data_IF_662888761759
#
_entry.id   IF_662888761759
#
_cell.length_a   1.000
_cell.length_b   1.000
_cell.length_c   1.000
_cell.angle_alpha   90.00
_cell.angle_beta   90.00
_cell.angle_gamma   90.00
#
_symmetry.space_group_name_H-M   'P 1'
#
loop_
_entity.id
_entity.type
_entity.pdbx_description
1 polymer ?
#
# COMPACT_ATOMS: atom_id res chain seq x y z
N UNK A 1 38.96 49.43 16.93
CA UNK A 1 37.83 48.65 17.12
C UNK A 1 36.90 48.47 16.86
N UNK A 2 36.47 47.49 15.60
CA UNK A 2 35.45 47.41 15.13
C UNK A 2 34.86 46.10 15.38
N UNK A 3 33.88 46.39 16.41
CA UNK A 3 32.48 45.70 16.96
C UNK A 3 32.03 44.51 16.13
N UNK A 4 31.97 43.14 16.24
CA UNK A 4 31.41 42.56 15.64
C UNK A 4 29.80 42.35 15.64
N UNK A 5 28.77 42.69 14.82
CA UNK A 5 27.66 41.99 14.80
C UNK A 5 26.57 40.90 14.62
N UNK A 6 26.54 40.51 15.40
CA UNK A 6 25.91 38.75 14.92
C UNK A 6 24.96 39.34 14.14
N UNK A 7 24.51 38.53 13.11
CA UNK A 7 23.31 38.53 12.17
C UNK A 7 21.85 37.15 12.93
N UNK A 8 21.21 38.33 13.78
CA UNK A 8 20.08 38.12 13.69
C UNK A 8 19.32 37.25 13.03
N UNK A 9 19.24 36.13 13.80
CA UNK A 9 18.47 34.95 12.46
C UNK A 9 16.90 35.68 12.91
N UNK A 10 16.21 35.27 11.86
CA UNK A 10 14.50 35.64 12.06
C UNK A 10 13.97 34.73 13.14
N UNK A 11 13.76 35.90 14.08
CA UNK A 11 12.76 34.92 15.13
C UNK A 11 11.44 34.38 14.41
N UNK A 12 11.17 33.11 14.44
CA UNK A 12 10.41 32.04 14.60
C UNK A 12 9.25 33.26 13.82
N UNK A 13 8.31 32.42 12.52
CA UNK A 13 7.40 33.29 11.79
C UNK A 13 6.10 32.32 12.59
N UNK A 14 5.48 33.12 13.67
CA UNK A 14 4.43 32.88 14.31
C UNK A 14 3.17 32.32 13.16
N UNK A 15 3.12 30.60 13.54
CA UNK A 15 2.39 30.51 12.23
C UNK A 15 1.00 31.44 12.54
N UNK A 16 0.39 32.21 11.91
CA UNK A 16 -1.07 32.97 12.11
C UNK A 16 -1.98 32.12 11.05
N UNK A 17 -2.60 31.27 11.36
CA UNK A 17 -3.81 30.40 10.89
C UNK A 17 -3.52 29.27 10.65
N UNK A 18 -2.75 28.48 11.47
CA UNK A 18 -3.03 26.65 12.02
C UNK A 18 -4.33 26.16 11.90
N UNK A 19 -5.24 26.56 10.81
CA UNK A 19 -6.32 25.50 10.95
C UNK A 19 -6.05 24.34 10.49
N UNK A 20 -6.39 23.58 11.32
CA UNK A 20 -6.24 22.30 10.97
C UNK A 20 -6.77 21.71 9.50
N UNK A 21 -6.52 21.08 8.53
CA UNK A 21 -6.78 20.64 6.93
C UNK A 21 -8.27 20.57 7.26
N UNK A 22 -8.89 19.45 7.99
CA UNK A 22 -9.74 18.94 8.12
C UNK A 22 -10.75 19.92 8.24
N UNK A 23 -10.67 21.23 9.16
CA UNK A 23 -11.76 22.21 8.95
C UNK A 23 -11.84 23.10 8.05
N UNK A 24 -11.09 22.75 7.20
CA UNK A 24 -10.86 23.89 5.66
C UNK A 24 -11.94 22.62 5.07
N UNK A 25 -11.87 21.67 4.88
CA UNK A 25 -12.66 20.60 4.05
C UNK A 25 -14.06 20.38 4.51
N UNK A 26 -13.88 20.71 5.64
CA UNK A 26 -15.26 20.84 6.31
C UNK A 26 -16.15 21.85 5.89
N UNK A 27 -15.51 22.92 6.29
CA UNK A 27 -15.76 24.07 5.53
C UNK A 27 -16.27 24.75 4.28
N UNK A 28 -15.83 23.62 3.00
CA UNK A 28 -16.04 24.10 1.96
C UNK A 28 -16.61 22.85 1.37
N UNK A 29 -17.07 22.25 1.70
CA UNK A 29 -17.95 20.80 1.74
C UNK A 29 -19.82 21.86 1.80
N UNK A 30 -20.89 22.08 0.84
CA UNK A 30 -21.83 22.21 1.00
C UNK A 30 -22.64 21.31 1.54
N UNK A 31 -21.76 19.92 0.76
CA UNK A 31 -23.30 18.67 1.31
C UNK A 31 -22.00 17.81 1.48
N UNK A 32 -23.03 16.92 2.30
CA UNK A 32 -22.21 15.32 2.69
C UNK A 32 -21.70 14.26 1.49
N UNK A 33 -22.32 14.38 0.49
CA UNK A 33 -22.27 13.67 -0.83
C UNK A 33 -20.80 14.52 -1.23
N UNK A 34 -19.98 15.60 -1.22
CA UNK A 34 -19.23 16.20 -1.73
C UNK A 34 -18.32 15.40 -0.79
N UNK A 35 -18.56 15.47 0.35
CA UNK A 35 -17.25 15.04 1.48
C UNK A 35 -16.94 13.67 1.07
N UNK A 36 -17.82 12.56 1.06
CA UNK A 36 -17.39 11.33 -0.14
C UNK A 36 -16.80 11.22 -1.11
N UNK A 37 -17.17 11.74 -1.78
CA UNK A 37 -16.37 11.69 -3.57
C UNK A 37 -15.25 12.39 -2.63
N UNK A 38 -14.83 13.85 -2.31
CA UNK A 38 -13.13 13.90 -2.16
C UNK A 38 -13.16 12.73 -1.22
N UNK A 39 -13.51 11.42 -0.85
CA UNK A 39 -12.72 10.87 1.00
C UNK A 39 -12.72 9.68 -0.31
N UNK A 40 -13.26 9.52 -0.86
CA UNK A 40 -12.97 8.22 -2.02
C UNK A 40 -11.98 7.91 -2.32
N UNK A 41 -11.39 7.05 -2.27
CA UNK A 41 -9.89 6.24 -2.56
C UNK A 41 -9.92 5.87 -4.09
N UNK A 42 -10.84 5.57 -4.97
CA UNK A 42 -11.57 5.34 -6.16
C UNK A 42 -11.73 6.24 -7.39
N UNK A 43 -11.83 7.69 -6.69
CA UNK A 43 -12.21 8.17 -7.93
C UNK A 43 -10.91 9.46 -8.07
N UNK A 44 -10.88 9.54 -9.50
CA UNK A 44 -9.78 10.42 -10.08
C UNK A 44 -10.07 11.35 -9.94
N UNK A 45 -9.50 12.53 -9.21
CA UNK A 45 -9.64 13.91 -8.93
C UNK A 45 -8.77 14.87 -10.54
N UNK A 46 -9.01 15.84 -10.40
CA UNK A 46 -8.30 16.90 -11.06
C UNK A 46 -8.08 17.95 -10.16
N UNK A 47 -6.98 18.45 -9.72
CA UNK A 47 -6.26 18.69 -8.66
C UNK A 47 -5.31 19.59 -8.99
N UNK A 48 -5.08 20.96 -8.44
CA UNK A 48 -3.82 21.82 -8.11
C UNK A 48 -3.25 21.09 -6.69
N UNK A 49 -1.40 21.33 -6.99
CA UNK A 49 -0.49 21.01 -6.15
C UNK A 49 0.53 21.52 -6.05
N UNK A 50 0.66 22.00 -4.66
CA UNK A 50 2.33 22.65 -4.59
C UNK A 50 3.26 21.54 -4.42
N UNK A 51 4.54 21.83 -4.23
CA UNK A 51 5.39 21.13 -4.27
C UNK A 51 5.94 21.81 -2.86
N UNK A 52 5.74 21.18 -1.53
CA UNK A 52 6.23 21.47 -0.38
C UNK A 52 7.62 21.39 -0.10
N UNK A 53 8.35 20.21 -0.56
CA UNK A 53 9.47 19.66 -0.16
C UNK A 53 10.14 18.92 -1.49
N UNK A 54 11.49 19.04 -1.31
CA UNK A 54 12.06 18.02 -2.64
C UNK A 54 13.79 17.33 -1.88
N UNK A 55 13.73 16.17 -2.00
CA UNK A 55 14.22 15.44 -1.36
C UNK A 55 15.73 14.50 -2.15
N UNK A 56 17.02 14.92 -2.36
CA UNK A 56 17.96 14.24 -2.74
C UNK A 56 17.59 12.28 -2.53
N UNK A 57 17.58 11.67 -2.99
CA UNK A 57 17.60 10.15 -3.17
C UNK A 57 18.73 9.34 -4.04
N UNK A 58 19.02 8.30 -3.53
CA UNK A 58 20.15 7.74 -4.64
C UNK A 58 20.01 6.90 -5.61
N UNK A 59 20.65 6.61 -6.44
CA UNK A 59 20.51 5.94 -7.95
C UNK A 59 19.84 7.16 -8.66
N UNK A 60 20.17 8.18 -8.58
CA UNK A 60 19.62 9.51 -9.73
C UNK A 60 18.48 9.62 -9.21
N UNK A 61 17.60 9.87 -8.21
CA UNK A 61 16.45 10.03 -7.65
C UNK A 61 16.00 11.41 -7.15
N UNK A 62 14.89 11.78 -7.45
CA UNK A 62 15.01 12.66 -6.09
C UNK A 62 13.44 12.38 -5.95
N UNK A 63 12.88 12.65 -4.50
CA UNK A 63 11.75 12.43 -4.18
C UNK A 63 11.46 13.95 -3.93
N UNK A 64 9.98 13.90 -4.37
CA UNK A 64 9.05 15.16 -3.88
C UNK A 64 7.80 15.58 -3.67
N UNK A 65 7.46 15.76 -2.50
CA UNK A 65 6.50 16.07 -1.32
C UNK A 65 5.46 17.50 -1.79
N UNK A 66 4.22 16.99 -2.17
CA UNK A 66 2.95 17.87 -2.70
C UNK A 66 2.14 18.05 -1.71
N UNK A 67 1.21 19.14 -1.75
CA UNK A 67 0.21 19.28 -1.31
C UNK A 67 -0.72 19.70 -1.54
N UNK A 68 -2.13 19.38 -1.59
CA UNK A 68 -3.09 19.89 -2.97
C UNK A 68 -3.37 21.38 -2.19
N UNK A 69 -4.17 22.18 -3.04
CA UNK A 69 -3.96 23.44 -3.11
C UNK A 69 -5.29 23.80 -2.01
N UNK A 70 -6.49 23.06 -2.55
CA UNK A 70 -7.79 23.24 -1.98
C UNK A 70 -7.53 22.83 -0.57
N UNK A 71 -6.66 22.11 0.07
CA UNK A 71 -6.23 21.82 1.24
C UNK A 71 -7.05 20.40 1.91
N UNK A 72 -7.34 19.95 0.45
CA UNK A 72 -8.53 18.47 1.22
C UNK A 72 -7.33 17.48 0.96
N UNK A 73 -7.05 16.19 1.38
CA UNK A 73 -6.31 15.33 1.67
C UNK A 73 -5.89 14.53 0.51
N UNK A 74 -5.49 14.11 -0.14
CA UNK A 74 -5.57 12.67 -1.27
C UNK A 74 -5.92 11.37 -0.78
N UNK A 75 -7.12 10.69 -1.04
CA UNK A 75 -7.59 9.43 -0.68
C UNK A 75 -6.21 8.63 -1.77
N UNK A 76 -6.08 7.80 -1.43
CA UNK A 76 -5.41 6.59 -2.59
C UNK A 76 -5.07 5.20 -1.79
N UNK A 77 -4.85 3.95 -2.76
CA UNK A 77 -4.37 3.08 -2.24
C UNK A 77 -2.93 3.14 -2.53
N UNK A 78 -2.43 2.22 -1.49
CA UNK A 78 -0.91 2.53 -1.80
C UNK A 78 -0.43 1.30 -3.21
N UNK A 79 0.24 2.00 -4.45
CA UNK A 79 0.52 1.41 -5.32
C UNK A 79 0.22 2.46 -6.70
N UNK A 80 -0.56 3.30 -6.42
CA UNK A 80 -1.37 3.95 -7.35
C UNK A 80 -0.39 4.85 -7.77
N UNK A 81 -0.75 5.31 -8.75
CA UNK A 81 -0.06 6.88 -9.57
C UNK A 81 -1.34 7.79 -9.57
N UNK A 82 -0.59 9.11 -9.86
CA UNK A 82 -1.03 10.20 -10.75
C UNK A 82 -0.46 10.54 -11.78
N UNK A 83 -1.32 12.13 -12.66
CA UNK A 83 -0.91 12.09 -14.30
C UNK A 83 -0.76 13.39 -13.41
N UNK A 84 0.44 14.05 -13.97
CA UNK A 84 0.97 15.48 -14.02
C UNK A 84 1.49 16.17 -14.85
N UNK A 85 1.11 17.47 -15.08
CA UNK A 85 1.26 17.83 -16.32
C UNK A 85 2.25 18.86 -16.02
N UNK A 86 3.66 18.66 -16.94
CA UNK A 86 4.31 19.33 -16.79
C UNK A 86 4.87 20.25 -18.05
N UNK A 87 5.07 22.03 -17.57
CA UNK A 87 4.97 23.01 -18.78
C UNK A 87 6.51 22.64 -18.66
N UNK A 88 7.04 21.88 -19.79
CA UNK A 88 8.45 21.98 -20.10
C UNK A 88 8.82 22.20 -21.53
N UNK A 89 8.04 22.57 -22.21
CA UNK A 89 7.72 23.47 -23.56
C UNK A 89 8.11 25.16 -23.27
N UNK A 90 7.51 25.39 -22.34
CA UNK A 90 7.22 26.98 -21.29
C UNK A 90 5.65 27.22 -21.33
N UNK A 91 5.28 28.28 -20.46
CA UNK A 91 4.17 28.44 -20.38
C UNK A 91 3.39 28.80 -21.25
N UNK A 92 3.35 29.33 -22.55
CA UNK A 92 2.32 29.18 -23.65
C UNK A 92 2.34 27.95 -24.54
N UNK A 93 3.10 26.73 -24.23
CA UNK A 93 3.14 25.40 -24.90
C UNK A 93 1.98 24.74 -24.00
N UNK A 94 1.03 23.70 -24.31
CA UNK A 94 0.98 22.45 -23.92
C UNK A 94 1.81 21.16 -23.15
N UNK A 95 1.10 21.20 -22.07
CA UNK A 95 1.89 21.02 -20.81
C UNK A 95 1.81 18.86 -21.21
N UNK A 96 3.73 18.53 -20.93
CA UNK A 96 3.62 17.10 -21.54
C UNK A 96 3.00 16.57 -19.74
N UNK A 97 2.13 15.27 -19.97
CA UNK A 97 1.56 14.68 -19.08
C UNK A 97 2.56 13.86 -18.85
N UNK A 98 2.66 13.34 -17.23
CA UNK A 98 3.29 12.00 -17.11
C UNK A 98 2.75 11.69 -16.43
N UNK A 99 2.76 10.18 -15.76
CA UNK A 99 2.43 9.04 -14.61
C UNK A 99 3.38 9.13 -13.68
N UNK A 100 3.08 9.03 -12.67
CA UNK A 100 4.39 9.04 -11.75
C UNK A 100 3.33 8.24 -10.87
N UNK A 101 3.89 7.07 -9.95
CA UNK A 101 3.60 5.92 -8.71
C UNK A 101 3.99 7.02 -7.24
N UNK A 102 2.25 6.99 -6.57
CA UNK A 102 2.98 7.82 -5.57
C UNK A 102 3.64 6.65 -4.32
N UNK A 103 4.58 7.53 -3.81
CA UNK A 103 5.87 6.77 -3.38
C UNK A 103 5.58 6.50 -1.54
N UNK A 104 4.64 8.12 -1.36
CA UNK A 104 4.47 8.11 0.52
C UNK A 104 2.95 7.18 0.28
N UNK A 105 2.71 6.29 1.94
CA UNK A 105 1.78 5.98 2.37
C UNK A 105 0.54 6.74 2.31
N UNK A 106 -0.73 6.17 2.39
CA UNK A 106 -1.83 6.88 2.15
C UNK A 106 -2.33 7.27 3.78
N UNK A 107 -1.99 6.67 4.37
CA UNK A 107 -1.99 7.08 6.23
C UNK A 107 -1.55 8.49 6.15
N UNK A 108 -0.63 8.94 5.65
CA UNK A 108 -0.26 10.52 5.38
C UNK A 108 -0.77 11.57 4.66
N UNK A 109 -2.31 11.56 4.59
CA UNK A 109 -3.02 12.03 3.51
C UNK A 109 -3.14 13.56 3.46
N UNK A 110 -2.26 14.19 3.73
CA UNK A 110 -2.31 15.77 4.02
C UNK A 110 -0.83 15.81 3.05
N UNK A 111 -0.21 15.09 2.62
CA UNK A 111 1.08 15.59 1.52
C UNK A 111 1.15 13.55 1.21
N UNK A 112 1.45 13.90 0.02
CA UNK A 112 2.09 12.66 -0.56
C UNK A 112 3.34 13.34 -1.57
N UNK A 113 4.22 11.82 -2.07
CA UNK A 113 5.40 11.87 -2.59
C UNK A 113 5.38 11.44 -3.46
N UNK A 114 6.07 11.80 -4.90
CA UNK A 114 6.62 11.25 -5.86
C UNK A 114 7.76 11.25 -6.08
N UNK A 115 8.69 10.34 -6.82
CA UNK A 115 9.92 9.99 -6.61
C UNK A 115 10.43 9.47 -8.31
N UNK A 116 10.95 10.39 -8.85
CA UNK A 116 11.38 10.60 -10.47
C UNK A 116 13.27 10.53 -10.33
N UNK A 117 13.39 8.95 -11.06
CA UNK A 117 14.51 9.14 -11.44
C UNK A 117 15.13 10.17 -12.42
N UNK A 118 16.24 10.86 -12.67
CA UNK A 118 16.90 11.32 -13.77
C UNK A 118 16.85 10.73 -15.22
N UNK A 119 15.86 11.02 -16.25
CA UNK A 119 16.74 10.23 -17.24
C UNK A 119 17.72 11.36 -18.10
N UNK A 120 18.49 11.26 -18.69
CA UNK A 120 19.58 12.34 -19.06
C UNK A 120 18.67 12.67 -20.89
N UNK A 121 18.00 11.66 -21.17
CA UNK A 121 17.18 11.90 -22.72
C UNK A 121 15.85 11.90 -22.32
N UNK A 122 15.27 12.54 -20.78
CA UNK A 122 14.17 12.60 -21.07
C UNK A 122 13.91 14.10 -20.37
N UNK A 123 12.88 14.33 -21.35
CA UNK A 123 12.16 16.16 -21.22
C UNK A 123 11.95 16.22 -19.60
N UNK A 124 11.51 15.15 -19.67
CA UNK A 124 9.90 15.36 -17.94
C UNK A 124 11.06 15.19 -16.98
N UNK A 125 11.67 14.67 -17.04
CA UNK A 125 12.11 14.14 -15.02
C UNK A 125 13.29 14.82 -15.52
N UNK A 126 14.33 15.14 -16.50
CA UNK A 126 15.11 16.25 -16.40
C UNK A 126 14.78 17.81 -15.97
N UNK A 127 13.92 18.48 -17.09
CA UNK A 127 12.83 19.41 -16.50
C UNK A 127 12.42 19.24 -14.85
N UNK A 128 11.81 18.29 -14.12
CA UNK A 128 11.71 18.08 -12.71
C UNK A 128 12.76 18.05 -11.62
N UNK A 129 13.55 17.88 -12.29
CA UNK A 129 15.19 18.04 -11.54
C UNK A 129 15.57 18.86 -11.70
N UNK A 130 15.47 19.97 -12.75
CA UNK A 130 16.27 20.80 -12.59
C UNK A 130 15.32 22.40 -12.21
N UNK A 131 13.80 21.94 -11.94
CA UNK A 131 12.52 23.36 -12.30
C UNK A 131 11.79 23.13 -10.78
N UNK A 132 11.75 21.93 -10.28
CA UNK A 132 10.60 21.47 -9.54
C UNK A 132 11.36 21.60 -8.29
N UNK A 133 10.58 22.76 -7.52
CA UNK A 133 10.82 23.54 -6.01
C UNK A 133 10.13 23.82 -5.31
N UNK A 134 10.40 23.90 -4.10
CA UNK A 134 8.80 24.40 -3.14
C UNK A 134 8.25 25.69 -3.47
N UNK A 135 7.23 25.55 -3.60
CA UNK A 135 6.60 26.40 -4.26
C UNK A 135 5.74 26.13 -5.40
N UNK A 136 6.53 25.59 -6.54
CA UNK A 136 6.08 25.13 -7.74
C UNK A 136 4.89 24.54 -7.68
N UNK A 137 3.38 24.93 -8.58
CA UNK A 137 2.24 24.11 -8.61
C UNK A 137 2.54 23.65 -9.85
N UNK A 138 1.64 22.58 -9.95
CA UNK A 138 1.36 21.76 -11.04
C UNK A 138 -0.05 21.04 -11.12
N UNK A 139 -1.14 21.19 -12.00
CA UNK A 139 -1.99 20.18 -12.28
C UNK A 139 -1.95 18.54 -12.26
N UNK A 140 -2.65 18.14 -11.63
CA UNK A 140 -2.29 16.31 -11.54
C UNK A 140 -3.98 15.86 -11.78
N UNK A 141 -3.97 14.54 -11.98
CA UNK A 141 -5.11 13.98 -12.37
C UNK A 141 -4.71 12.59 -11.54
N UNK A 142 -5.84 12.10 -10.64
CA UNK A 142 -5.70 10.86 -9.78
C UNK A 142 -6.03 11.03 -8.53
N UNK A 143 -5.95 9.68 -7.68
CA UNK A 143 -5.24 9.04 -8.51
C UNK A 143 -5.58 7.77 -9.34
N UNK A 144 -4.94 7.23 -9.77
CA UNK A 144 -5.33 5.86 -10.80
C UNK A 144 -4.48 4.85 -10.98
N UNK A 145 -4.80 3.97 -11.20
CA UNK A 145 -3.72 2.77 -11.39
C UNK A 145 -4.52 1.34 -10.46
N UNK A 146 -4.64 0.53 -11.09
CA UNK A 146 -4.96 -1.12 -10.61
C UNK A 146 -3.89 -1.66 -9.38
N UNK A 147 -2.59 -1.41 -9.51
CA UNK A 147 -0.97 -1.59 -8.80
C UNK A 147 -1.54 -1.75 -7.54
N UNK A 148 -2.24 -1.75 -6.33
CA UNK A 148 -2.23 -1.33 -5.08
C UNK A 148 -2.58 -2.82 -4.45
N UNK A 149 -2.33 -2.52 -2.99
CA UNK A 149 -2.36 -3.55 -1.65
C UNK A 149 -4.14 -3.66 -1.48
N UNK A 150 -4.51 -4.73 -1.57
CA UNK A 150 -5.83 -4.79 -1.19
C UNK A 150 -6.47 -4.36 0.14
N UNK A 151 -7.62 -3.80 0.63
CA UNK A 151 -7.61 -2.69 2.13
C UNK A 151 -8.15 -3.69 2.98
N UNK A 152 -8.33 -4.99 2.88
CA UNK A 152 -8.96 -6.09 3.97
C UNK A 152 -8.02 -6.62 3.98
N UNK A 153 -6.83 -7.08 3.48
CA UNK A 153 -5.70 -8.34 3.89
C UNK A 153 -4.78 -8.05 4.93
N UNK A 154 -5.07 -7.93 5.71
CA UNK A 154 -4.15 -7.54 6.96
C UNK A 154 -3.39 -9.11 7.70
N UNK A 155 -3.29 -10.17 6.31
CA UNK A 155 -2.66 -11.28 7.05
C UNK A 155 -1.92 -11.82 5.75
N UNK A 156 -1.77 -11.02 4.66
CA UNK A 156 -1.36 -11.80 3.65
C UNK A 156 -0.13 -11.60 3.57
N UNK A 157 0.59 -12.65 3.02
CA UNK A 157 2.30 -12.63 2.50
C UNK A 157 2.65 -11.64 1.24
N UNK A 158 3.32 -10.67 1.26
CA UNK A 158 4.08 -10.26 -0.04
C UNK A 158 5.43 -10.96 -0.31
N UNK A 159 5.30 -10.74 -1.80
CA UNK A 159 6.44 -10.82 -2.13
C UNK A 159 6.75 -9.64 -2.79
N UNK A 160 7.31 -8.38 -2.79
CA UNK A 160 7.66 -7.39 -3.57
C UNK A 160 9.28 -7.11 -3.95
N UNK A 161 8.64 -7.56 -5.76
CA UNK A 161 9.60 -7.55 -6.98
C UNK A 161 10.61 -6.27 -7.33
N UNK A 162 11.50 -5.43 -6.75
CA UNK A 162 11.64 -3.45 -7.41
C UNK A 162 12.62 -4.35 -8.09
N UNK A 163 12.77 -3.44 -8.87
CA UNK A 163 14.16 -3.07 -9.70
C UNK A 163 14.02 -1.38 -10.40
N UNK A 164 15.51 -0.83 -9.62
CA UNK A 164 15.63 0.30 -10.20
C UNK A 164 14.42 1.67 -9.57
N UNK A 165 13.70 2.09 -9.95
CA UNK A 165 12.76 3.11 -9.87
C UNK A 165 11.48 2.46 -9.84
N UNK A 166 11.69 1.26 -10.41
CA UNK A 166 10.10 0.13 -9.54
C UNK A 166 9.95 0.12 -7.74
N UNK A 167 10.77 0.67 -6.98
CA UNK A 167 10.75 0.80 -5.66
C UNK A 167 9.62 1.78 -5.71
N UNK A 168 9.53 2.66 -6.35
CA UNK A 168 8.54 4.19 -5.78
C UNK A 168 7.18 2.87 -5.96
N UNK A 169 6.22 2.55 -6.32
CA UNK A 169 4.77 2.18 -5.63
C UNK A 169 5.05 0.89 -4.86
N UNK A 170 6.31 0.30 -4.64
CA UNK A 170 6.16 -0.89 -3.34
C UNK A 170 7.09 -0.34 -2.20
N UNK A 171 7.19 1.07 -2.05
CA UNK A 171 7.92 1.77 -1.06
C UNK A 171 6.49 2.08 -0.56
N UNK A 172 5.68 2.57 -1.07
CA UNK A 172 4.20 3.29 -0.78
C UNK A 172 3.47 2.01 0.21
N UNK A 173 3.52 0.74 -0.31
CA UNK A 173 2.82 0.23 -0.05
C UNK A 173 3.96 -0.69 1.41
N UNK A 174 4.97 -1.03 1.66
CA UNK A 174 5.81 -0.76 2.24
C UNK A 174 5.56 -0.20 3.73
N UNK A 175 5.54 1.34 3.50
CA UNK A 175 4.92 2.47 4.22
C UNK A 175 3.80 2.12 4.92
N UNK A 176 3.05 1.39 4.00
CA UNK A 176 1.63 1.81 4.50
C UNK A 176 1.45 0.38 5.63
N UNK A 177 1.87 -0.81 5.00
CA UNK A 177 1.84 -2.12 5.93
C UNK A 177 2.97 -1.77 7.32
N UNK A 178 3.89 -0.48 7.23
CA UNK A 178 4.77 -0.69 8.60
C UNK A 178 3.63 0.38 9.63
N UNK A 179 3.06 1.57 8.48
CA UNK A 179 2.05 2.59 9.60
C UNK A 179 0.58 1.86 10.11
N UNK A 180 0.07 0.92 9.48
CA UNK A 180 -0.82 -0.04 9.83
C UNK A 180 -0.88 -1.28 10.54
N UNK A 181 -1.88 -1.31 11.59
CA UNK A 181 -1.76 -2.83 12.76
C UNK A 181 -1.68 -3.92 11.70
N UNK A 182 -1.35 -4.63 11.82
CA UNK A 182 -1.78 -6.38 10.91
C UNK A 182 -0.26 -7.64 11.14
N UNK A 183 -0.71 -8.41 11.14
CA UNK A 183 0.59 -9.48 10.82
C UNK A 183 0.72 -10.35 9.09
N UNK A 184 0.90 -8.88 8.54
CA UNK A 184 1.41 -8.95 7.02
C UNK A 184 2.37 -9.75 7.29
N UNK A 185 3.35 -10.09 6.07
CA UNK A 185 4.54 -11.01 6.02
C UNK A 185 5.04 -10.49 4.78
N UNK A 186 6.08 -9.53 4.65
CA UNK A 186 7.00 -8.61 3.11
C UNK A 186 8.41 -9.41 3.29
N UNK A 187 7.97 -10.00 2.23
CA UNK A 187 9.74 -9.71 1.51
C UNK A 187 10.09 -8.90 0.35
N UNK A 188 11.04 -7.93 0.06
CA UNK A 188 11.19 -6.99 -0.81
C UNK A 188 12.96 -7.79 -1.25
N UNK A 189 12.30 -7.97 -2.74
CA UNK A 189 13.90 -8.18 -3.60
C UNK A 189 13.96 -6.95 -3.90
N UNK A 190 14.65 -6.64 -3.39
CA UNK A 190 15.54 -4.68 -4.50
C UNK A 190 16.65 -5.20 -5.71
N UNK A 191 16.33 -5.18 -7.06
CA UNK A 191 17.23 -5.10 -7.60
C UNK A 191 18.06 -4.00 -8.17
N UNK A 192 19.29 -3.84 -7.84
CA UNK A 192 19.73 -2.22 -8.10
C UNK A 192 20.91 -2.82 -9.41
N UNK A 193 21.36 -1.77 -9.67
CA UNK A 193 22.48 -1.67 -10.75
C UNK A 193 24.23 -1.31 -9.93
N UNK A 194 24.17 -0.83 -9.23
CA UNK A 194 25.36 -0.56 -8.25
C UNK A 194 25.06 -0.69 -6.81
N UNK A 195 25.91 -0.34 -5.86
CA UNK A 195 26.14 -0.71 -4.96
C UNK A 195 24.94 0.31 -3.78
N UNK A 196 25.11 1.55 -4.40
CA UNK A 196 25.37 3.01 -4.12
C UNK A 196 23.85 3.35 -4.83
N UNK A 197 23.05 2.48 -5.48
CA UNK A 197 22.06 2.81 -6.69
C UNK A 197 20.73 2.53 -5.48
N UNK A 198 20.10 2.18 -4.71
CA UNK A 198 19.40 1.85 -4.07
C UNK A 198 18.88 2.86 -3.20
N UNK A 199 17.46 3.36 -3.92
CA UNK A 199 16.86 4.50 -3.35
C UNK A 199 16.06 4.31 -2.26
N UNK A 200 15.95 4.68 -0.92
CA UNK A 200 15.68 4.20 0.27
C UNK A 200 16.03 3.30 0.66
N UNK A 201 17.28 3.10 0.69
CA UNK A 201 17.88 2.38 1.84
C UNK A 201 18.08 2.56 3.27
N UNK A 202 18.41 3.41 3.39
CA UNK A 202 18.52 4.20 4.78
C UNK A 202 17.10 3.88 5.33
N UNK A 203 16.08 4.02 5.09
CA UNK A 203 14.74 3.90 5.10
C UNK A 203 14.31 2.76 5.47
N UNK A 204 14.57 1.99 4.58
CA UNK A 204 14.42 0.31 4.02
C UNK A 204 14.82 -0.37 5.11
N UNK A 205 16.02 -0.09 5.28
CA UNK A 205 17.51 -0.85 6.77
C UNK A 205 16.57 -0.95 7.53
N UNK A 206 16.23 0.58 8.30
CA UNK A 206 14.85 1.02 9.61
C UNK A 206 13.85 0.38 9.34
N UNK A 207 13.27 -0.08 8.14
CA UNK A 207 11.94 -0.32 8.48
C UNK A 207 12.17 -2.04 8.97
N UNK A 208 12.77 -2.41 8.09
CA UNK A 208 13.07 -3.80 8.44
C UNK A 208 13.93 -4.04 9.80
N UNK A 209 14.32 -2.91 10.59
CA UNK A 209 15.13 -3.99 12.06
C UNK A 209 14.28 -3.26 12.83
N UNK A 210 13.03 -2.24 12.74
CA UNK A 210 11.60 -2.28 13.80
C UNK A 210 10.52 -2.85 13.48
N UNK A 211 10.64 -3.48 12.44
CA UNK A 211 9.32 -4.12 11.76
C UNK A 211 9.32 -5.54 11.29
N UNK A 212 9.13 -6.78 12.36
CA UNK A 212 9.46 -7.35 12.18
C UNK A 212 9.08 -8.32 10.80
N UNK A 213 7.92 -7.88 10.56
CA UNK A 213 6.89 -8.17 9.30
C UNK A 213 7.57 -8.09 7.95
N UNK A 214 8.90 -6.90 8.04
CA UNK A 214 9.56 -6.42 6.71
C UNK A 214 10.79 -6.92 6.45
N UNK A 215 11.05 -7.88 5.65
CA UNK A 215 12.71 -8.07 5.54
C UNK A 215 12.97 -7.64 3.84
N UNK A 216 13.90 -7.44 3.67
CA UNK A 216 14.47 -6.16 2.75
C UNK A 216 15.96 -7.07 1.65
N UNK A 217 16.01 -7.41 0.65
CA UNK A 217 17.26 -8.40 0.15
C UNK A 217 17.17 -7.64 -0.81
N UNK A 218 18.44 -6.81 -0.81
CA UNK A 218 19.11 -6.28 -1.78
C UNK A 218 20.00 -7.11 -2.79
N UNK A 219 20.20 -6.93 -4.27
CA UNK A 219 20.23 -7.95 -5.01
C UNK A 219 21.12 -6.69 -6.43
N UNK A 220 21.93 -6.98 -6.57
CA UNK A 220 23.07 -6.42 -7.89
C UNK A 220 22.99 -7.72 -8.77
N UNK A 221 22.60 -7.07 -10.08
CA UNK A 221 22.95 -8.26 -11.36
C UNK A 221 24.10 -8.77 -11.44
N UNK A 222 24.39 -9.48 -12.55
CA UNK A 222 25.42 -10.24 -13.19
C UNK A 222 26.67 -8.79 -13.15
N UNK A 223 27.21 -8.17 -12.79
CA UNK A 223 27.85 -6.91 -12.71
C UNK A 223 29.25 -6.92 -11.65
N UNK A 224 30.57 -6.74 -11.80
CA UNK A 224 31.32 -6.45 -10.93
C UNK A 224 31.11 -5.94 -9.38
N UNK A 225 30.73 -6.47 -8.28
CA UNK A 225 30.92 -5.48 -7.21
C UNK A 225 32.22 -5.73 -6.45
N UNK A 226 32.35 -4.42 -5.48
CA UNK A 226 33.77 -4.53 -5.74
C UNK A 226 33.45 -5.33 -3.99
N UNK A 227 34.68 -5.39 -2.98
CA UNK A 227 34.61 -6.28 -2.20
C UNK A 227 34.03 -6.27 -1.04
N UNK A 228 32.86 -4.98 -0.86
CA UNK A 228 32.36 -4.38 0.46
C UNK A 228 31.14 -4.78 0.04
N UNK A 229 30.45 -5.08 -0.93
CA UNK A 229 29.41 -5.82 -1.06
C UNK A 229 28.73 -7.15 -0.18
N UNK A 230 28.18 -6.71 0.40
CA UNK A 230 27.38 -7.86 1.67
C UNK A 230 25.87 -8.61 1.40
N UNK A 231 25.51 -7.92 0.20
CA UNK A 231 24.02 -8.10 -0.25
C UNK A 231 24.53 -9.26 -1.63
N UNK A 232 23.20 -9.60 -2.02
CA UNK A 232 23.40 -10.85 -3.12
C UNK A 232 23.54 -10.25 -4.35
N UNK A 233 24.01 -11.20 -4.99
CA UNK A 233 24.30 -11.09 -6.75
C UNK A 233 23.68 -11.81 -7.73
N UNK A 234 23.50 -11.47 -9.26
CA UNK A 234 22.78 -12.14 -9.93
C UNK A 234 21.68 -11.79 -10.24
N UNK A 235 21.45 -12.12 -11.54
CA UNK A 235 19.92 -12.32 -11.99
C UNK A 235 18.96 -12.58 -11.33
N UNK A 236 17.40 -12.15 -11.28
CA UNK A 236 16.51 -12.87 -10.62
C UNK A 236 16.68 -14.40 -11.45
N UNK A 237 16.52 -15.52 -10.64
CA UNK A 237 16.73 -16.63 -10.79
C UNK A 237 15.58 -18.31 -10.29
N UNK A 238 14.98 -18.95 -10.45
CA UNK A 238 14.34 -20.12 -9.66
C UNK A 238 15.33 -20.13 -8.59
N UNK A 239 16.93 -20.54 -8.60
CA UNK A 239 17.60 -20.53 -7.30
C UNK A 239 17.84 -19.68 -6.51
N UNK A 240 17.44 -18.40 -7.09
CA UNK A 240 17.59 -17.06 -6.10
C UNK A 240 16.54 -17.16 -5.49
N UNK A 241 15.34 -17.10 -5.66
CA UNK A 241 13.96 -17.71 -5.37
C UNK A 241 13.55 -18.68 -4.04
N UNK A 242 14.11 -19.85 -4.64
CA UNK A 242 14.26 -21.18 -4.09
C UNK A 242 15.02 -20.82 -2.29
N UNK A 243 16.43 -20.34 -2.92
CA UNK A 243 16.91 -20.09 -1.64
C UNK A 243 16.28 -18.94 -0.76
N UNK A 244 15.85 -18.05 -1.35
CA UNK A 244 15.42 -16.67 -0.27
C UNK A 244 13.98 -16.51 -0.03
N UNK A 245 13.35 -17.17 -0.63
CA UNK A 245 12.11 -16.77 -0.33
C UNK A 245 10.87 -18.39 -0.89
N UNK A 246 11.56 -19.27 -0.12
CA UNK A 246 10.81 -21.00 -0.41
C UNK A 246 9.44 -21.01 -0.81
N UNK A 247 8.83 -20.10 -0.16
CA UNK A 247 7.38 -19.80 0.12
C UNK A 247 6.46 -18.99 -1.19
N UNK A 248 7.55 -18.41 -1.70
CA UNK A 248 7.12 -17.98 -3.29
C UNK A 248 5.67 -18.19 -3.58
N UNK A 249 5.41 -19.48 -3.59
CA UNK A 249 4.05 -19.97 -3.84
C UNK A 249 3.60 -19.43 -2.83
N UNK A 250 2.25 -19.11 -2.90
CA UNK A 250 1.11 -18.77 -1.74
C UNK A 250 1.76 -17.10 -0.82
N UNK A 251 2.22 -16.23 -1.30
CA UNK A 251 2.41 -15.21 -1.73
C UNK A 251 1.67 -14.58 -2.61
N UNK A 252 0.89 -13.44 -2.30
CA UNK A 252 0.94 -12.34 -3.62
C UNK A 252 2.16 -11.18 -4.26
N UNK A 253 2.44 -11.42 -5.38
CA UNK A 253 3.53 -10.84 -5.80
C UNK A 253 3.15 -9.59 -6.32
N UNK A 254 4.07 -8.77 -5.98
CA UNK A 254 3.95 -7.32 -6.61
C UNK A 254 5.21 -6.82 -7.07
N UNK A 255 5.13 -6.92 -8.83
CA UNK A 255 6.65 -6.81 -9.04
C UNK A 255 6.21 -5.31 -10.16
N UNK A 256 7.52 -4.38 -10.09
CA UNK A 256 7.64 -3.53 -10.36
C UNK A 256 9.06 -2.88 -10.72
N UNK A 257 9.15 -2.22 -12.09
CA UNK A 257 10.65 -2.27 -13.13
C UNK A 257 10.80 -2.30 -14.62
N UNK A 258 11.90 -2.29 -14.97
CA UNK A 258 11.94 -2.11 -16.40
C UNK A 258 11.60 -3.41 -16.84
N UNK A 259 10.87 -3.30 -18.14
CA UNK A 259 10.37 -4.40 -19.13
C UNK A 259 10.90 -5.80 -19.13
N UNK A 260 12.30 -6.08 -19.12
CA UNK A 260 12.80 -6.82 -19.63
C UNK A 260 13.28 -7.75 -17.94
N UNK A 261 13.32 -7.18 -16.78
CA UNK A 261 13.09 -7.56 -15.41
C UNK A 261 11.78 -8.20 -15.61
N UNK A 262 10.45 -7.46 -15.49
CA UNK A 262 8.72 -8.17 -15.20
C UNK A 262 8.85 -9.20 -16.19
N UNK A 263 9.45 -9.29 -17.31
CA UNK A 263 9.70 -10.59 -18.21
C UNK A 263 10.26 -12.08 -17.75
N UNK A 264 11.16 -11.61 -17.14
CA UNK A 264 12.28 -12.65 -16.66
C UNK A 264 11.33 -13.02 -15.58
N UNK A 265 10.73 -12.14 -14.02
CA UNK A 265 9.70 -11.93 -13.26
C UNK A 265 8.75 -13.10 -13.91
N UNK A 266 7.56 -13.13 -14.73
CA UNK A 266 6.71 -13.13 -15.17
C UNK A 266 7.20 -15.06 -15.78
N UNK A 267 7.91 -15.28 -16.24
CA UNK A 267 8.36 -16.57 -16.36
C UNK A 267 8.86 -17.29 -15.60
N UNK A 268 9.97 -16.81 -14.74
CA UNK A 268 10.06 -17.34 -13.62
C UNK A 268 9.49 -17.81 -12.10
N UNK A 269 8.08 -16.98 -11.82
CA UNK A 269 6.73 -16.95 -11.19
C UNK A 269 6.00 -17.92 -11.63
N UNK A 270 6.04 -18.09 -13.11
CA UNK A 270 4.79 -19.57 -13.53
C UNK A 270 6.43 -20.87 -13.56
N UNK A 271 6.94 -20.75 -13.80
CA UNK A 271 8.03 -21.79 -13.09
C UNK A 271 8.27 -22.40 -11.67
N UNK A 272 8.05 -21.36 -11.20
CA UNK A 272 7.89 -21.65 -9.89
C UNK A 272 6.40 -22.06 -8.98
N UNK A 273 5.43 -22.39 -9.97
CA UNK A 273 3.81 -22.45 -9.60
C UNK A 273 3.38 -21.28 -8.70
N UNK A 274 3.85 -19.78 -8.63
CA UNK A 274 2.54 -19.03 -8.49
C UNK A 274 1.76 -18.80 -9.28
N UNK A 275 0.62 -18.99 -8.44
CA UNK A 275 -0.69 -18.52 -9.57
C UNK A 275 -0.63 -16.96 -10.13
N UNK A 276 -1.39 -17.10 -10.97
CA UNK A 276 -1.15 -16.17 -12.01
C UNK A 276 -2.01 -15.06 -11.01
N UNK A 277 -3.11 -15.32 -10.56
CA UNK A 277 -3.66 -13.93 -9.69
C UNK A 277 -3.51 -13.61 -8.84
N UNK A 278 -2.37 -14.52 -8.13
CA UNK A 278 -2.01 -13.77 -7.12
C UNK A 278 -0.77 -12.50 -8.02
N UNK A 279 -0.29 -12.39 -9.32
CA UNK A 279 0.92 -11.75 -9.79
C UNK A 279 0.36 -10.49 -10.13
N UNK A 280 0.69 -9.19 -9.78
CA UNK A 280 0.49 -7.56 -10.04
C UNK A 280 1.76 -7.43 -10.45
N UNK A 281 1.70 -6.58 -12.03
CA UNK A 281 3.19 -5.97 -12.35
C UNK A 281 2.54 -4.47 -12.79
N UNK A 282 3.50 -3.57 -12.63
CA UNK A 282 3.57 -2.61 -13.10
C UNK A 282 4.51 -2.07 -14.37
N UNK A 283 4.06 -1.43 -15.23
CA UNK A 283 5.35 -1.28 -16.64
C UNK A 283 5.53 0.20 -16.57
N UNK A 284 6.80 0.49 -16.49
CA UNK A 284 7.04 2.18 -16.84
C UNK A 284 7.76 2.47 -18.12
N UNK A 285 6.72 2.01 -19.48
CA UNK A 285 7.02 2.28 -20.69
C UNK A 285 6.43 3.89 -20.83
N UNK A 286 7.53 4.53 -21.32
CA UNK A 286 7.44 5.98 -22.16
C UNK A 286 6.61 6.33 -23.15
N UNK A 287 5.50 5.29 -23.36
CA UNK A 287 4.72 5.39 -25.06
C UNK A 287 3.47 4.96 -24.81
N UNK A 288 3.08 4.69 -23.39
CA UNK A 288 1.36 4.66 -24.10
C UNK A 288 1.12 5.55 -24.58
N UNK A 289 0.64 5.79 -25.60
CA UNK A 289 -1.02 6.53 -26.23
C UNK A 289 -2.04 6.89 -25.14
N UNK A 290 -1.70 7.55 -23.93
CA UNK A 290 -2.02 7.75 -22.66
C UNK A 290 -3.27 8.66 -22.67
N UNK A 291 -3.56 9.40 -23.60
CA UNK A 291 -4.99 10.20 -23.25
C UNK A 291 -6.54 9.16 -23.93
N UNK A 292 -6.21 8.25 -24.50
CA UNK A 292 -7.21 7.43 -24.65
C UNK A 292 -7.58 6.54 -23.95
N UNK A 293 -6.80 5.44 -23.56
CA UNK A 293 -6.52 4.60 -22.23
C UNK A 293 -7.21 5.13 -21.29
N UNK A 294 -6.79 6.12 -21.02
CA UNK A 294 -6.96 7.42 -19.73
C UNK A 294 -8.84 7.83 -19.17
N UNK A 295 -9.30 7.93 -20.47
CA UNK A 295 -10.75 8.54 -20.82
C UNK A 295 -11.42 6.61 -20.20
N UNK A 296 -11.19 5.73 -20.87
CA UNK A 296 -11.37 4.69 -20.36
C UNK A 296 -11.33 3.96 -18.95
N UNK A 297 -9.70 4.16 -18.60
CA UNK A 297 -9.85 4.38 -17.03
C UNK A 297 -9.99 4.83 -16.06
N UNK A 298 -10.48 6.38 -16.31
CA UNK A 298 -11.50 6.91 -15.35
C UNK A 298 -12.62 6.89 -15.67
N UNK A 299 -13.17 6.66 -16.47
CA UNK A 299 -14.45 6.11 -16.75
C UNK A 299 -15.27 4.83 -16.23
N UNK A 300 -14.00 4.07 -16.13
CA UNK A 300 -14.41 2.83 -14.97
C UNK A 300 -14.28 2.83 -13.61
N UNK A 301 -13.38 3.92 -13.20
CA UNK A 301 -13.20 4.17 -11.61
C UNK A 301 -14.41 5.30 -11.30
N UNK A 302 -15.06 5.89 -12.64
CA UNK A 302 -16.18 6.85 -12.32
C UNK A 302 -17.41 5.66 -11.52
N UNK A 303 -17.23 4.82 -12.73
CA UNK A 303 -18.88 3.69 -12.56
C UNK A 303 -18.83 3.27 -11.29
N UNK A 304 -17.54 2.52 -10.66
CA UNK A 304 -16.84 1.71 -9.44
C UNK A 304 -17.23 2.69 -8.07
N UNK A 305 -16.94 4.14 -8.57
CA UNK A 305 -16.95 5.18 -7.64
C UNK A 305 -18.86 5.79 -7.11
N UNK A 306 -19.62 5.45 -8.47
CA UNK A 306 -21.30 6.02 -8.40
C UNK A 306 -21.67 4.68 -7.82
N UNK A 307 -21.05 3.24 -7.86
CA UNK A 307 -21.67 1.83 -7.14
C UNK A 307 -21.39 2.28 -5.43
N UNK A 308 -20.51 2.31 -5.31
CA UNK A 308 -20.11 2.31 -3.99
C UNK A 308 -20.77 3.45 -3.09
N UNK A 309 -21.13 5.13 -3.93
CA UNK A 309 -21.81 6.14 -3.63
C UNK A 309 -23.10 5.67 -3.44
N UNK A 310 -23.99 4.66 -4.19
CA UNK A 310 -25.25 4.49 -4.09
C UNK A 310 -25.93 3.33 -2.87
N UNK A 311 -24.22 2.53 -3.23
CA UNK A 311 -24.61 1.22 -1.89
C UNK A 311 -24.20 2.12 -0.54
N UNK A 312 -23.39 3.27 -0.43
CA UNK A 312 -23.36 3.99 0.69
C UNK A 312 -24.67 4.82 1.52
N UNK A 313 -25.26 5.47 0.29
CA UNK A 313 -26.65 6.25 0.59
C UNK A 313 -27.69 5.11 0.95
N UNK A 314 -27.53 3.94 0.26
CA UNK A 314 -28.89 2.81 0.75
C UNK A 314 -28.30 2.53 1.99
N UNK A 315 -27.42 2.16 2.43
CA UNK A 315 -26.53 2.02 3.68
C UNK A 315 -27.21 2.78 4.67
N UNK A 316 -27.20 3.97 4.91
CA UNK A 316 -27.32 5.32 5.44
C UNK A 316 -29.05 5.37 5.36
N UNK A 317 -29.56 5.29 4.43
CA UNK A 317 -30.96 5.45 4.20
C UNK A 317 -31.65 3.59 5.20
N UNK A 318 -31.20 2.95 5.12
CA UNK A 318 -31.59 1.57 5.73
C UNK A 318 -31.13 1.59 7.31
N UNK A 319 -30.52 2.60 7.47
CA UNK A 319 -30.09 2.52 9.23
C UNK A 319 -31.53 3.12 9.57
N UNK A 320 -31.65 2.05 11.00
CA UNK A 320 -32.73 2.27 12.12
C UNK A 320 -32.51 3.72 12.53
N UNK A 321 -33.59 4.55 12.73
CA UNK A 321 -33.19 6.16 13.47
C UNK A 321 -33.18 5.59 14.69
N UNK A 322 -32.73 4.21 15.34
CA UNK A 322 -32.30 4.30 16.89
C UNK A 322 -31.46 4.88 17.41
N UNK A 323 -30.17 5.87 16.52
CA UNK A 323 -29.66 6.54 17.48
C UNK A 323 -30.50 7.86 17.17
N UNK A 324 -31.37 8.08 18.03
CA UNK A 324 -31.78 9.28 18.56
C UNK A 324 -30.83 10.13 18.82
N UNK A 325 -30.06 10.87 17.67
CA UNK A 325 -28.80 12.20 18.04
C UNK A 325 -30.29 13.14 19.42
N UNK A 326 -29.70 12.80 20.40
CA UNK A 326 -30.03 13.67 21.36
C UNK A 326 -30.46 15.01 20.98
N UNK A 327 -31.81 15.54 20.53
CA UNK A 327 -32.33 17.03 20.70
C UNK A 327 -32.73 17.09 21.56
N UNK A 328 -31.84 18.30 22.51
CA UNK A 328 -32.45 18.77 24.02
C UNK A 328 -34.04 19.68 23.75
N UNK A 329 -35.02 18.80 24.19
CA UNK A 329 -35.70 19.64 24.04
C UNK A 329 -36.04 21.09 24.80
N UNK A 330 -36.38 22.33 24.35
CA UNK A 330 -36.38 23.13 24.74
C UNK A 330 -37.59 23.77 25.18
N UNK A 331 -37.95 24.42 26.84
CA UNK A 331 -38.95 24.82 27.16
C UNK A 331 -38.80 26.79 27.11
N UNK A 332 -39.75 27.33 27.30
CA UNK A 332 -39.80 29.19 27.47
C UNK A 332 -38.94 29.72 28.23
N UNK A 333 -38.18 28.88 29.12
CA UNK A 333 -37.04 29.18 29.70
C UNK A 333 -35.56 28.71 29.87
N UNK A 334 -34.98 27.28 29.12
CA UNK A 334 -34.17 26.64 28.57
C UNK A 334 -33.99 25.26 28.43
N UNK A 335 -33.45 25.18 28.07
CA UNK A 335 -33.08 23.55 27.45
C UNK A 335 -33.46 22.67 28.96
N UNK A 336 -34.34 21.82 29.00
CA UNK A 336 -35.27 21.21 29.68
C UNK A 336 -34.42 20.14 30.42
N UNK A 337 -34.18 20.25 31.93
CA UNK A 337 -33.40 18.89 32.40
C UNK A 337 -33.44 17.79 32.53
N UNK A 338 -32.85 16.75 32.15
CA UNK A 338 -32.99 15.11 32.00
C UNK A 338 -33.52 14.95 33.50
N UNK A 339 -34.73 14.68 33.42
CA UNK A 339 -34.92 13.99 35.24
C UNK A 339 -34.50 12.20 34.90
N UNK A 340 -33.64 11.84 34.61
CA UNK A 340 -32.84 10.29 35.22
C UNK A 340 -33.19 9.65 36.24
N UNK A 341 -33.40 8.18 36.01
CA UNK A 341 -34.34 8.24 37.59
C UNK A 341 -33.20 8.32 38.00
N UNK A 342 -33.81 8.01 39.84
CA UNK A 342 -32.43 8.07 40.73
C UNK A 342 -31.56 6.77 40.32
N UNK A 343 -30.34 7.37 40.32
CA UNK A 343 -28.76 6.47 40.62
C UNK A 343 -29.01 6.03 41.69
N UNK A 344 -29.37 4.98 42.40
CA UNK A 344 -28.59 4.60 43.20
C UNK A 344 -26.98 3.91 43.00
N UNK A 345 -26.02 4.59 44.51
CA UNK A 345 -25.00 4.02 44.46
C UNK A 345 -24.51 2.78 44.65
N UNK A 346 -24.80 1.78 44.10
CA UNK A 346 -24.25 0.02 44.39
C UNK A 346 -22.30 0.24 45.21
N UNK A 347 -22.46 -0.52 46.36
CA UNK A 347 -21.36 -0.06 47.18
C UNK A 347 -20.32 -1.35 46.02
N UNK A 348 -19.22 -0.43 45.97
CA UNK A 348 -17.88 -0.62 44.89
C UNK A 348 -18.10 -2.15 44.87
N UNK A 349 -17.66 -2.97 46.25
CA UNK A 349 -17.33 -4.81 46.46
C UNK A 349 -18.36 -5.19 46.01
N UNK A 350 -19.13 -4.85 45.97
CA UNK A 350 -21.14 -5.88 45.64
C UNK A 350 -20.78 -6.88 44.66
N UNK A 351 -20.86 -8.35 45.03
CA UNK A 351 -20.22 -9.22 43.71
C UNK A 351 -21.61 -9.12 43.05
N UNK A 352 -21.43 -8.53 41.57
CA UNK A 352 -22.84 -9.04 40.92
C UNK A 352 -23.14 -10.90 40.63
N UNK A 353 -24.10 -11.25 40.58
CA UNK A 353 -24.48 -12.79 40.24
C UNK A 353 -24.38 -12.69 38.83
N UNK A 354 -23.34 -13.01 38.15
CA UNK A 354 -23.53 -13.56 37.07
C UNK A 354 -24.58 -15.00 36.72
N UNK A 355 -25.56 -14.60 36.08
CA UNK A 355 -26.70 -15.99 35.28
C UNK A 355 -25.91 -16.52 34.53
N UNK A 356 -25.71 -17.49 34.80
CA UNK A 356 -25.30 -18.68 34.12
C UNK A 356 -26.79 -19.26 33.03
N UNK A 357 -25.94 -19.14 31.52
CA UNK A 357 -26.86 -19.25 30.34
C UNK A 357 -27.63 -18.05 29.82
N UNK A 358 -27.30 -17.72 29.00
CA UNK A 358 -27.67 -16.54 27.63
C UNK A 358 -27.75 -17.76 26.94
N UNK A 359 -28.33 -18.56 26.32
CA UNK A 359 -28.80 -19.33 25.09
C UNK A 359 -28.69 -18.17 23.85
N UNK A 360 -27.42 -18.45 22.91
CA UNK A 360 -27.72 -17.73 21.98
C UNK A 360 -28.24 -18.12 20.91
N UNK A 361 -29.12 -17.90 20.24
CA UNK A 361 -30.20 -18.61 19.29
C UNK A 361 -29.44 -18.04 17.78
N UNK A 362 -28.40 -19.14 17.38
CA UNK A 362 -27.95 -19.23 16.26
C UNK A 362 -28.92 -19.68 15.57
N UNK A 363 -29.51 -18.73 14.36
CA UNK A 363 -30.34 -19.28 13.67
C UNK A 363 -30.10 -19.95 12.36
N UNK A 364 -29.94 -21.36 12.49
CA UNK A 364 -29.29 -22.09 11.31
C UNK A 364 -30.33 -21.76 10.22
N UNK A 365 -29.59 -22.01 9.11
CA UNK A 365 -30.28 -22.12 7.83
C UNK A 365 -31.02 -22.89 7.84
N UNK A 366 -32.16 -23.92 7.64
CA UNK A 366 -32.58 -24.63 7.94
C UNK A 366 -32.66 -25.12 6.63
N UNK A 367 -33.07 -26.06 5.85
CA UNK A 367 -33.25 -26.81 4.60
C UNK A 367 -34.57 -26.74 4.05
N UNK A 368 -35.59 -26.00 4.65
CA UNK A 368 -36.88 -25.17 4.19
C UNK A 368 -36.63 -23.97 3.54
N UNK A 369 -35.62 -23.32 3.32
CA UNK A 369 -35.26 -22.07 2.52
C UNK A 369 -34.51 -22.23 1.17
N UNK A 370 -34.42 -23.94 0.75
CA UNK A 370 -33.66 -23.65 -0.79
C UNK A 370 -35.04 -24.45 -1.32
N UNK A 371 -36.11 -24.49 -1.20
CA UNK A 371 -37.07 -24.89 -2.28
C UNK A 371 -38.03 -23.58 -3.22
N UNK A 372 -37.25 -23.14 -3.53
CA UNK A 372 -37.00 -22.85 -4.99
C UNK A 372 -35.69 -22.20 -6.09
N UNK A 373 -35.56 -23.58 -6.37
CA UNK A 373 -34.44 -24.02 -7.60
C UNK A 373 -34.24 -24.49 -8.18
N UNK A 374 -34.66 -25.93 -8.74
CA UNK A 374 -34.82 -27.37 -9.43
C UNK A 374 -35.12 -26.84 -10.78
N UNK A 375 -34.22 -27.64 -12.01
CA UNK A 375 -33.07 -28.80 -11.34
C UNK A 375 -31.95 -28.09 -12.86
N UNK A 376 -30.80 -28.78 -12.93
CA UNK A 376 -29.91 -29.20 -14.19
C UNK A 376 -28.57 -29.85 -13.76
N UNK A 377 -28.88 -31.05 -13.81
CA UNK A 377 -27.46 -31.70 -14.11
C UNK A 377 -26.19 -31.41 -13.79
N UNK A 378 -25.36 -32.80 -13.17
CA UNK A 378 -25.71 -34.26 -13.17
C UNK A 378 -24.67 -35.13 -12.07
N UNK A 379 -24.96 -35.99 -11.42
CA UNK A 379 -23.92 -36.85 -10.85
C UNK A 379 -22.63 -36.67 -10.22
N UNK A 380 -22.16 -37.74 -9.39
CA UNK A 380 -22.64 -38.57 -8.62
C UNK A 380 -21.84 -39.13 -7.67
N UNK A 381 -21.52 -39.86 -6.29
CA UNK A 381 -20.92 -40.79 -5.67
C UNK A 381 -20.24 -40.69 -4.96
N UNK A 382 -19.97 -40.77 -3.74
CA UNK A 382 -19.10 -41.36 -2.96
C UNK A 382 -18.70 -40.33 -1.60
N UNK A 383 -19.73 -40.69 -0.44
CA UNK A 383 -19.80 -41.39 1.00
C UNK A 383 -18.53 -41.52 1.43
N UNK A 384 -18.57 -41.01 2.50
CA UNK A 384 -18.18 -41.68 4.25
C UNK A 384 -16.79 -41.93 4.16
N UNK A 385 -16.24 -41.37 4.77
CA UNK A 385 -14.90 -41.00 6.43
C UNK A 385 -15.75 -42.24 7.47
N UNK A 386 -15.17 -42.93 8.38
CA UNK A 386 -15.60 -42.84 9.26
C UNK A 386 -14.15 -43.01 10.50
N UNK A 387 -13.89 -41.40 11.72
CA UNK A 387 -12.91 -41.55 12.68
C UNK A 387 -13.11 -42.40 13.21
N UNK A 388 -11.90 -43.13 14.32
CA UNK A 388 -12.50 -44.10 15.46
C UNK A 388 -10.64 -43.95 15.98
N UNK A 389 -10.53 -43.40 16.90
CA UNK A 389 -9.85 -43.38 18.17
C UNK A 389 -8.39 -44.33 18.13
N UNK A 390 -7.61 -44.18 18.57
CA UNK A 390 -7.31 -44.92 20.26
C UNK A 390 -5.73 -45.09 20.42
N UNK A 391 -5.24 -44.51 21.38
CA UNK A 391 -4.14 -45.16 22.23
C UNK A 391 -3.14 -45.28 22.20
N UNK A 392 -2.05 -44.91 22.34
CA UNK A 392 -0.50 -44.89 23.20
C UNK A 392 -0.12 -46.03 23.31
N UNK A 393 1.34 -46.48 22.66
CA UNK A 393 2.21 -47.55 23.27
C UNK A 393 3.73 -47.04 23.16
N UNK A 394 4.95 -47.01 24.22
CA UNK A 394 6.20 -46.67 24.23
C UNK A 394 6.91 -47.84 23.84
N UNK A 395 8.11 -47.20 23.52
CA UNK A 395 9.45 -48.34 24.00
C UNK A 395 10.50 -48.59 22.59
N UNK A 396 11.81 -48.80 22.41
CA UNK A 396 12.71 -49.84 22.21
C UNK A 396 13.43 -49.11 20.66
N UNK A 397 14.44 -48.65 20.54
CA UNK A 397 16.09 -48.97 21.33
C UNK A 397 16.72 -49.44 19.77
N UNK A 398 18.12 -48.82 20.09
CA UNK A 398 19.17 -49.07 19.32
C UNK A 398 19.32 -49.38 17.97
N UNK A 399 21.13 -48.57 17.50
CA UNK A 399 21.62 -49.50 16.67
C UNK A 399 21.82 -48.42 15.14
N UNK A 400 23.21 -47.73 15.90
CA UNK A 400 24.58 -47.70 15.47
C UNK A 400 25.36 -47.93 14.17
N UNK A 401 26.33 -47.31 13.67
CA UNK A 401 27.30 -47.46 13.31
C UNK A 401 27.18 -47.66 11.65
N UNK A 402 28.10 -47.21 10.64
CA UNK A 402 29.00 -46.55 10.18
C UNK A 402 29.69 -45.84 9.48
N UNK A 403 30.70 -45.68 9.68
CA UNK A 403 31.48 -44.17 9.24
C UNK A 403 32.54 -44.56 8.05
N UNK A 404 32.73 -44.73 6.57
CA UNK A 404 33.48 -44.28 5.71
C UNK A 404 34.13 -43.02 5.11
N UNK A 405 35.10 -42.62 5.25
CA UNK A 405 35.47 -41.59 4.56
C UNK A 405 36.58 -41.81 2.87
N UNK A 406 36.55 -40.83 2.61
CA UNK A 406 37.76 -40.82 1.27
C UNK A 406 37.14 -41.11 -0.06
N UNK A 407 37.46 -40.61 -1.01
CA UNK A 407 38.64 -40.00 -1.48
C UNK A 407 38.34 -38.92 -2.69
N UNK A 408 38.81 -37.58 -2.93
CA UNK A 408 39.10 -36.94 -4.52
C UNK A 408 40.78 -37.45 -4.88
N UNK A 409 40.52 -37.39 -6.44
CA UNK A 409 41.77 -36.08 -7.12
C UNK A 409 41.33 -36.02 -8.68
N UNK A 410 41.21 -35.13 -8.60
CA UNK A 410 41.89 -34.17 -9.46
C UNK A 410 41.11 -33.86 -11.32
N UNK A 411 40.98 -32.82 -11.52
CA UNK A 411 41.73 -31.85 -12.85
C UNK A 411 41.51 -31.95 -14.20
N UNK A 412 40.41 -31.57 -14.83
CA UNK A 412 40.77 -30.81 -15.82
C UNK A 412 41.07 -31.69 -17.06
N UNK A 413 40.97 -30.77 -18.52
CA UNK A 413 40.05 -29.66 -19.10
C UNK A 413 39.61 -29.76 -20.47
N UNK A 414 38.77 -29.00 -21.27
CA UNK A 414 38.66 -28.15 -22.54
C UNK A 414 38.06 -29.65 -23.33
N UNK A 415 36.55 -29.15 -24.36
CA UNK A 415 36.43 -27.93 -25.21
C UNK A 415 35.19 -27.48 -25.21
#
# INVERSE_FOLDING_TARGET
MRSSAVPALPLAQRVRGLEMPWNRVLSSASEPAGAATALGPWHPQEFAAECVETIPEAGGMMVFVFRRMDGAPLAFRSGQYINIDFPVDGPDAEPVSRSYSISSAPTEPWTFSITIKRDPKGKVSSWAHDHLRPGTVLDMLGPVGAFHLADYDRRARFLLLAAGAGITPLMSMIRTVHSLPGQADVVLLYHGAAPDSFAFSEELDFLANVDFRIKVIYCLGDRECGDEWEGRTGRLSTALLDELVPDANGRQVFACGPEGYLNSATELLRSVGVDDTSVFMEFFSGDREIRAEYAEEVAIAGEIAEEIAATTEEYFESQPAALDMYEPEYDADGPVEAVGAPTEAVDAEAVVPVEDDVEIEVVGVTDENLAEADPGSASDAGSAVPAGDGAAASAGDAGDDDEIAVVDPAALPTV
#
